data_IF_779862854366
#
_entry.id   IF_779862854366
#
_cell.length_a   1.000
_cell.length_b   1.000
_cell.length_c   1.000
_cell.angle_alpha   90.00
_cell.angle_beta   90.00
_cell.angle_gamma   90.00
#
_symmetry.space_group_name_H-M   'P 1'
#
loop_
_entity.id
_entity.type
_entity.pdbx_description
1 polymer ?
#
# COMPACT_ATOMS: atom_id res chain seq x y z
N UNK A 1 23.09 1.55 2.95
CA UNK A 1 23.91 2.54 2.45
C UNK A 1 24.02 3.19 1.58
N UNK A 2 23.80 4.30 2.16
CA UNK A 2 23.42 5.62 1.08
C UNK A 2 24.79 6.23 0.53
N UNK A 3 25.40 4.93 -1.17
CA UNK A 3 25.55 5.51 -1.86
C UNK A 3 25.89 7.05 -2.36
N UNK A 4 26.82 7.54 -1.72
CA UNK A 4 27.47 8.77 -1.74
C UNK A 4 28.79 8.88 -2.83
N UNK A 5 28.72 7.94 -3.65
CA UNK A 5 29.63 8.54 -4.99
C UNK A 5 28.66 9.54 -5.61
N UNK A 6 29.94 10.48 -5.36
CA UNK A 6 30.17 11.51 -6.59
C UNK A 6 29.24 11.30 -7.90
N UNK A 7 28.41 12.49 -7.93
CA UNK A 7 27.79 12.44 -9.54
C UNK A 7 28.51 13.22 -10.27
N UNK A 8 29.34 12.38 -11.46
CA UNK A 8 30.16 12.76 -12.59
C UNK A 8 29.42 14.04 -12.96
N UNK A 9 29.92 15.20 -12.69
CA UNK A 9 29.81 16.52 -13.70
C UNK A 9 29.31 16.62 -15.22
N UNK A 10 30.18 15.83 -16.01
CA UNK A 10 29.75 15.68 -16.89
C UNK A 10 28.77 15.25 -17.72
N UNK A 11 27.57 14.72 -18.34
CA UNK A 11 26.64 14.33 -19.00
C UNK A 11 27.47 12.98 -19.96
N UNK A 12 27.20 12.07 -19.55
CA UNK A 12 27.40 10.86 -20.46
C UNK A 12 26.06 11.20 -21.82
N UNK A 13 27.00 11.64 -23.07
CA UNK A 13 25.50 11.73 -24.38
C UNK A 13 25.66 10.41 -24.82
N UNK A 14 24.63 9.31 -24.68
CA UNK A 14 24.40 7.80 -25.35
C UNK A 14 23.97 8.27 -26.45
N UNK A 15 24.81 8.01 -27.79
CA UNK A 15 23.91 7.74 -28.75
C UNK A 15 23.08 6.42 -29.13
N UNK A 16 21.92 6.52 -29.80
CA UNK A 16 20.92 5.10 -29.93
C UNK A 16 21.93 4.30 -30.93
N UNK A 17 21.99 3.01 -29.97
CA UNK A 17 22.38 1.93 -30.78
C UNK A 17 21.61 0.77 -29.90
N UNK A 18 21.24 -0.25 -30.95
CA UNK A 18 20.59 -1.50 -30.99
C UNK A 18 21.03 -2.48 -29.15
N UNK A 19 22.96 -2.18 -29.67
CA UNK A 19 23.48 -2.95 -28.70
C UNK A 19 23.25 -2.39 -27.29
N UNK A 20 23.74 -0.76 -26.91
CA UNK A 20 23.62 0.20 -25.69
C UNK A 20 22.15 -0.08 -25.43
N UNK A 21 20.93 -0.33 -26.05
CA UNK A 21 19.30 -0.38 -26.25
C UNK A 21 19.75 -2.20 -25.02
N UNK A 22 20.07 -3.29 -26.28
CA UNK A 22 19.61 -4.56 -25.59
C UNK A 22 20.15 -4.22 -23.83
N UNK A 23 21.36 -4.15 -23.98
CA UNK A 23 21.85 -4.12 -22.47
C UNK A 23 21.54 -3.37 -21.49
N UNK A 24 21.01 -1.62 -22.13
CA UNK A 24 19.74 -1.48 -20.83
C UNK A 24 18.59 -1.70 -20.54
N UNK A 25 17.94 -2.85 -21.29
CA UNK A 25 16.97 -3.64 -21.48
C UNK A 25 16.71 -4.87 -20.40
N UNK A 26 18.17 -5.33 -20.24
CA UNK A 26 18.87 -6.16 -19.39
C UNK A 26 18.62 -5.78 -18.01
N UNK A 27 17.77 -5.93 -17.10
CA UNK A 27 17.69 -4.94 -15.77
C UNK A 27 18.05 -6.05 -14.66
N UNK A 28 18.72 -7.10 -14.91
CA UNK A 28 19.15 -7.47 -13.99
C UNK A 28 20.52 -8.17 -13.92
N UNK A 29 21.10 -7.10 -14.97
CA UNK A 29 22.42 -7.30 -15.29
C UNK A 29 23.23 -5.43 -14.77
N UNK A 30 24.08 -5.44 -14.04
CA UNK A 30 25.44 -4.46 -13.58
C UNK A 30 26.18 -4.12 -15.13
N UNK A 31 26.36 -2.94 -15.64
CA UNK A 31 27.59 -2.52 -16.33
C UNK A 31 28.40 -1.34 -15.76
N UNK A 32 28.85 -1.87 -16.35
CA UNK A 32 30.44 -0.22 -16.72
C UNK A 32 30.12 0.54 -18.04
N UNK A 33 29.70 1.30 -18.32
CA UNK A 33 29.55 2.32 -19.66
C UNK A 33 30.60 3.80 -19.81
N UNK A 34 31.26 3.08 -20.91
CA UNK A 34 32.96 3.92 -21.20
C UNK A 34 32.21 4.90 -22.37
N UNK A 35 32.41 6.26 -22.59
CA UNK A 35 32.39 6.40 -23.87
C UNK A 35 33.07 6.30 -24.72
N UNK A 36 32.61 5.84 -25.94
CA UNK A 36 34.01 5.56 -27.37
C UNK A 36 33.48 6.32 -28.19
N UNK A 37 34.45 6.39 -28.97
CA UNK A 37 34.26 6.81 -30.47
C UNK A 37 33.25 6.19 -31.25
N UNK A 38 31.95 7.02 -31.19
CA UNK A 38 30.96 6.58 -32.09
C UNK A 38 29.95 6.52 -31.61
N UNK A 39 30.17 5.07 -29.96
CA UNK A 39 29.18 4.55 -29.37
C UNK A 39 30.31 4.08 -27.84
N UNK A 40 28.66 4.11 -26.57
CA UNK A 40 29.54 3.69 -25.75
C UNK A 40 29.90 2.19 -25.17
N UNK A 41 30.55 1.85 -24.37
CA UNK A 41 30.94 0.31 -24.74
C UNK A 41 30.33 0.21 -23.12
N UNK A 42 29.43 -0.80 -23.37
CA UNK A 42 29.17 -1.45 -22.21
C UNK A 42 29.74 -3.07 -21.72
N UNK A 43 30.46 -3.11 -20.76
CA UNK A 43 30.90 -3.82 -19.84
C UNK A 43 30.21 -4.35 -18.51
N UNK A 44 29.96 -6.03 -18.68
CA UNK A 44 29.01 -6.66 -17.81
C UNK A 44 29.85 -6.58 -16.40
N UNK A 45 29.31 -6.00 -15.24
CA UNK A 45 30.01 -5.93 -13.83
C UNK A 45 30.51 -4.21 -13.45
N UNK A 46 31.11 -4.42 -12.80
CA UNK A 46 31.83 -3.04 -11.94
C UNK A 46 33.44 -2.85 -12.59
N UNK A 47 33.43 -2.26 -13.57
CA UNK A 47 34.96 -1.67 -14.02
C UNK A 47 35.14 -0.55 -13.17
N UNK A 48 36.85 -0.34 -13.24
CA UNK A 48 37.26 0.77 -13.15
C UNK A 48 36.99 2.36 -12.74
N UNK A 49 36.70 2.15 -14.54
CA UNK A 49 36.98 3.69 -15.13
C UNK A 49 35.27 3.53 -16.02
N UNK A 50 34.46 4.52 -16.10
CA UNK A 50 33.05 4.66 -16.82
C UNK A 50 31.96 5.30 -15.17
N UNK A 51 30.95 5.31 -15.94
CA UNK A 51 29.56 5.21 -15.48
C UNK A 51 29.39 3.86 -15.03
N UNK A 52 28.32 3.76 -13.86
CA UNK A 52 27.92 2.51 -13.62
C UNK A 52 26.56 2.23 -13.78
N UNK A 53 26.08 1.33 -13.69
CA UNK A 53 24.52 0.99 -14.46
C UNK A 53 24.31 0.07 -13.75
N UNK A 54 23.43 0.01 -12.20
CA UNK A 54 23.08 -1.27 -11.50
C UNK A 54 22.21 -1.87 -11.90
N UNK A 55 21.98 -3.11 -11.39
CA UNK A 55 20.77 -3.99 -11.86
C UNK A 55 19.23 -3.18 -11.01
N UNK A 56 18.29 -2.89 -12.15
CA UNK A 56 17.34 -2.34 -11.35
C UNK A 56 15.78 -3.40 -12.06
N UNK A 57 15.78 -4.22 -10.98
CA UNK A 57 14.76 -5.12 -11.28
C UNK A 57 13.18 -4.45 -11.05
N UNK A 58 12.32 -4.45 -11.49
CA UNK A 58 10.91 -3.69 -11.28
C UNK A 58 10.22 -4.21 -9.47
N UNK A 59 11.23 -5.38 -9.11
CA UNK A 59 10.41 -5.40 -7.55
C UNK A 59 11.51 -4.77 -6.42
N UNK A 60 12.65 -4.26 -6.99
CA UNK A 60 13.23 -3.52 -6.10
C UNK A 60 12.97 -1.79 -6.40
N UNK A 61 11.47 -1.58 -6.92
CA UNK A 61 11.03 -0.71 -6.58
C UNK A 61 10.07 -0.63 -5.61
N UNK A 62 9.88 1.01 -4.76
CA UNK A 62 9.05 1.02 -3.81
C UNK A 62 10.12 0.51 -2.23
N UNK A 63 8.83 0.33 -1.35
CA UNK A 63 9.37 -0.09 -0.36
C UNK A 63 9.38 -1.34 0.53
N UNK A 64 10.59 -2.41 0.50
CA UNK A 64 10.75 -3.40 0.84
C UNK A 64 9.73 -3.87 1.85
N UNK A 65 9.45 -3.20 3.15
CA UNK A 65 8.81 -3.33 4.06
C UNK A 65 7.32 -3.63 3.72
N UNK A 66 7.07 -2.59 2.70
CA UNK A 66 5.31 -3.33 2.18
C UNK A 66 4.87 -4.28 1.73
N UNK A 67 6.52 -4.75 1.12
CA UNK A 67 6.45 -6.20 -0.05
C UNK A 67 6.69 -6.99 1.07
N UNK A 68 6.96 -7.07 2.24
CA UNK A 68 7.33 -8.01 3.65
C UNK A 68 6.05 -8.01 4.29
N UNK A 69 5.24 -6.40 4.44
CA UNK A 69 3.74 -6.71 5.24
C UNK A 69 3.12 -7.63 4.40
N UNK A 70 2.93 -7.72 2.86
CA UNK A 70 1.77 -8.18 2.14
C UNK A 70 2.25 -9.62 1.58
N UNK A 71 3.49 -9.64 1.82
CA UNK A 71 3.66 -10.91 0.85
C UNK A 71 4.13 -10.72 -1.02
N UNK A 72 4.14 -9.58 -1.06
CA UNK A 72 4.58 -8.96 -2.54
C UNK A 72 6.04 -9.13 -3.53
N UNK A 73 5.68 -9.47 -4.54
CA UNK A 73 6.77 -9.52 -5.47
C UNK A 73 6.94 -8.15 -5.83
N UNK A 74 6.27 -7.42 -5.78
CA UNK A 74 5.80 -5.81 -6.95
C UNK A 74 5.39 -4.91 -5.29
N UNK A 75 5.56 -3.95 -5.64
CA UNK A 75 4.93 -2.84 -4.72
C UNK A 75 3.91 -2.20 -6.02
N UNK A 76 2.47 -2.73 -6.22
CA UNK A 76 1.52 -2.79 -6.92
C UNK A 76 0.00 -2.99 -6.18
N UNK A 77 -0.36 -2.48 -6.70
CA UNK A 77 -2.00 -2.20 -5.82
C UNK A 77 -2.86 -2.28 -7.09
N UNK A 78 -3.79 -2.97 -7.46
CA UNK A 78 -4.89 -2.97 -8.27
C UNK A 78 -5.86 -2.77 -7.31
N UNK A 79 -6.27 -0.94 -7.08
CA UNK A 79 -7.59 -0.71 -6.43
C UNK A 79 -8.44 -0.71 -6.51
N UNK A 80 -9.62 -1.05 -5.64
CA UNK A 80 -10.98 -1.15 -5.53
C UNK A 80 -11.56 -0.76 -6.97
N UNK A 81 -12.56 -1.10 -7.41
CA UNK A 81 -14.12 -0.75 -8.20
C UNK A 81 -15.20 -1.17 -8.00
N UNK A 82 -15.88 -0.28 -7.71
CA UNK A 82 -17.40 -0.19 -6.86
C UNK A 82 -17.89 -1.66 -7.89
N UNK A 83 -19.22 -2.29 -7.00
CA UNK A 83 -20.19 -3.38 -7.94
C UNK A 83 -19.49 -4.55 -8.55
N UNK A 84 -18.68 -4.93 -7.65
CA UNK A 84 -17.64 -6.35 -8.30
C UNK A 84 -16.82 -5.98 -9.35
N UNK A 85 -16.49 -4.79 -9.73
CA UNK A 85 -15.58 -4.40 -11.43
C UNK A 85 -13.99 -5.09 -11.25
N UNK A 86 -13.74 -4.58 -9.71
CA UNK A 86 -12.95 -5.59 -9.35
C UNK A 86 -13.01 -6.59 -8.89
N UNK A 87 -13.25 -7.40 -9.31
CA UNK A 87 -13.68 -9.12 -9.41
C UNK A 87 -12.91 -9.78 -9.22
N UNK A 88 -13.47 -10.70 -8.54
CA UNK A 88 -12.76 -11.99 -7.68
C UNK A 88 -11.18 -12.81 -8.58
N UNK A 89 -11.63 -12.85 -9.90
CA UNK A 89 -10.86 -13.03 -11.05
C UNK A 89 -9.80 -11.99 -10.98
N UNK A 90 -9.96 -10.44 -10.78
CA UNK A 90 -9.01 -9.83 -11.33
C UNK A 90 -8.09 -9.57 -9.85
N UNK A 91 -8.70 -9.99 -8.69
CA UNK A 91 -7.95 -9.74 -7.66
C UNK A 91 -7.54 -11.39 -7.19
N UNK A 92 -7.51 -12.35 -8.09
CA UNK A 92 -7.02 -13.49 -8.35
C UNK A 92 -5.61 -13.40 -9.15
N UNK A 93 -5.56 -12.72 -10.45
CA UNK A 93 -4.86 -12.67 -11.30
C UNK A 93 -3.37 -11.47 -11.13
N UNK A 94 -3.96 -10.66 -10.12
CA UNK A 94 -3.02 -9.52 -9.46
C UNK A 94 -2.19 -10.17 -7.97
N UNK A 95 -2.74 -11.02 -8.09
CA UNK A 95 -2.46 -12.10 -6.28
C UNK A 95 -1.12 -12.80 -6.93
N UNK A 96 -1.90 -13.77 -7.84
CA UNK A 96 -1.19 -14.67 -8.21
C UNK A 96 0.61 -14.24 -9.29
N UNK A 97 -0.01 -12.78 -9.53
CA UNK A 97 1.08 -11.83 -10.41
C UNK A 97 2.26 -11.83 -9.12
N UNK A 98 2.42 -11.84 -8.51
CA UNK A 98 2.64 -11.22 -6.84
C UNK A 98 2.71 -9.31 -6.80
N UNK A 99 1.45 -9.03 -6.80
CA UNK A 99 0.73 -7.74 -6.45
C UNK A 99 -0.56 -7.85 -5.48
N UNK A 100 -0.91 -6.79 -5.64
CA UNK A 100 -2.11 -7.10 -4.26
C UNK A 100 -3.46 -6.64 -5.03
N UNK A 101 -4.47 -7.56 -4.86
CA UNK A 101 -5.71 -6.54 -5.81
C UNK A 101 -6.90 -6.84 -4.66
N UNK A 102 -7.57 -5.42 -4.54
CA UNK A 102 -8.56 -5.68 -3.92
C UNK A 102 -9.97 -5.75 -4.74
N UNK A 103 -10.82 -7.03 -4.02
CA UNK A 103 -12.42 -6.82 -4.55
C UNK A 103 -13.17 -6.00 -4.25
N UNK A 104 -14.13 -5.56 -5.04
CA UNK A 104 -14.50 -4.58 -5.40
C UNK A 104 -16.29 -4.46 -4.57
N UNK A 105 -16.19 -4.41 -3.23
CA UNK A 105 -17.32 -4.48 -2.15
C UNK A 105 -18.70 -3.39 -2.46
N UNK A 106 -17.75 -2.41 -2.85
CA UNK A 106 -18.95 -0.93 -2.50
C UNK A 106 -20.38 -1.28 -3.52
N UNK A 107 -21.41 -0.93 -2.88
CA UNK A 107 -22.32 -1.48 -3.76
C UNK A 107 -22.79 -2.57 -3.76
N UNK A 108 -22.27 -3.62 -3.82
CA UNK A 108 -22.94 -5.39 -3.27
C UNK A 108 -23.46 -5.58 -2.26
N UNK A 109 -24.64 -6.44 -2.21
CA UNK A 109 -25.27 -6.99 -1.29
C UNK A 109 -24.60 -7.85 -0.53
N UNK A 110 -24.36 -7.72 0.94
CA UNK A 110 -23.21 -8.78 1.84
C UNK A 110 -23.29 -9.82 1.86
N UNK A 111 -24.35 -10.33 1.16
CA UNK A 111 -24.57 -12.10 0.15
C UNK A 111 -23.26 -11.89 -1.08
N UNK A 112 -23.06 -11.35 -1.65
CA UNK A 112 -22.31 -11.23 -2.75
C UNK A 112 -20.69 -11.43 -2.30
N UNK A 113 -20.71 -10.37 -1.18
CA UNK A 113 -19.41 -9.88 -0.54
C UNK A 113 -18.74 -11.32 -0.17
N UNK A 114 -19.91 -12.27 0.47
CA UNK A 114 -19.52 -13.58 1.15
C UNK A 114 -19.56 -14.50 0.52
N UNK A 115 -19.90 -14.68 -0.55
CA UNK A 115 -19.11 -15.74 -2.02
C UNK A 115 -18.12 -15.69 -2.57
N UNK A 116 -17.67 -13.80 -2.87
CA UNK A 116 -16.56 -13.15 -3.20
C UNK A 116 -15.35 -13.60 -2.02
N UNK A 117 -15.75 -13.82 -0.82
CA UNK A 117 -14.54 -14.06 0.13
C UNK A 117 -14.64 -16.07 0.11
N UNK A 118 -15.59 -16.66 0.00
CA UNK A 118 -15.27 -17.59 -0.22
C UNK A 118 -14.81 -18.09 -1.26
N UNK A 119 -14.59 -17.50 -2.64
CA UNK A 119 -13.81 -17.42 -3.93
C UNK A 119 -12.66 -17.39 -3.57
N UNK A 120 -12.49 -16.13 -3.17
CA UNK A 120 -10.57 -16.00 -3.10
C UNK A 120 -10.34 -16.31 -2.12
N UNK A 121 -10.75 -17.08 -1.12
CA UNK A 121 -10.23 -17.91 -0.02
C UNK A 121 -9.90 -19.08 -0.48
N UNK A 122 -10.24 -19.57 -1.51
CA UNK A 122 -10.30 -21.17 -2.58
C UNK A 122 -8.89 -20.96 -3.31
N UNK A 123 -8.88 -20.02 -3.81
CA UNK A 123 -7.59 -19.55 -4.83
C UNK A 123 -5.96 -19.14 -3.49
N UNK A 124 -5.79 -20.12 -2.91
CA UNK A 124 -4.72 -20.02 -2.00
C UNK A 124 -3.47 -19.76 -2.25
N UNK A 125 -2.91 -19.42 -1.00
CA UNK A 125 -1.41 -18.59 -1.01
C UNK A 125 -1.04 -17.25 -1.88
N UNK A 126 -2.09 -16.66 -2.12
CA UNK A 126 -2.09 -15.20 -2.91
C UNK A 126 -2.54 -14.45 -1.79
N UNK A 127 -1.95 -13.00 -1.97
CA UNK A 127 -2.19 -11.62 -1.20
C UNK A 127 -3.69 -11.05 -2.11
N UNK A 128 -4.98 -11.13 -0.99
CA UNK A 128 -5.72 -9.96 -1.56
C UNK A 128 -6.64 -9.25 -0.34
N UNK A 129 -6.96 -8.29 -0.82
CA UNK A 129 -7.85 -7.84 0.15
C UNK A 129 -9.43 -7.07 0.10
N UNK A 130 -10.77 -6.53 0.87
CA UNK A 130 -11.64 -6.03 0.43
C UNK A 130 -11.69 -4.63 0.12
N UNK A 131 -12.90 -3.89 -0.40
CA UNK A 131 -12.84 -2.75 -0.10
C UNK A 131 -13.83 -2.53 1.31
N UNK A 132 -13.33 -1.76 1.69
CA UNK A 132 -14.80 -1.29 2.92
C UNK A 132 -14.82 0.50 2.35
N UNK A 133 -16.15 0.30 2.18
CA UNK A 133 -16.12 1.94 1.77
C UNK A 133 -17.74 2.71 3.06
N UNK A 134 -16.93 3.36 3.49
CA UNK A 134 -17.56 4.89 4.06
C UNK A 134 -18.81 5.02 3.14
N UNK A 135 -20.25 4.61 4.23
CA UNK A 135 -21.28 4.83 3.69
C UNK A 135 -22.65 5.75 4.51
N UNK A 136 -21.98 7.55 4.63
CA UNK A 136 -22.80 7.71 5.93
C UNK A 136 -23.73 7.96 5.32
N UNK A 137 -24.40 7.25 4.51
CA UNK A 137 -26.35 7.30 4.17
C UNK A 137 -26.42 5.98 4.65
N UNK A 138 -25.58 4.72 5.05
CA UNK A 138 -26.28 3.71 5.51
C UNK A 138 -24.89 2.84 6.18
N UNK A 139 -24.38 3.35 7.56
CA UNK A 139 -24.23 2.95 8.83
C UNK A 139 -24.02 1.07 9.02
N UNK A 140 -25.07 1.21 8.75
CA UNK A 140 -25.85 -0.79 8.62
C UNK A 140 -24.98 -1.41 8.21
N UNK A 141 -24.65 -0.92 6.57
CA UNK A 141 -24.09 -2.04 5.65
C UNK A 141 -22.85 -2.06 6.36
N UNK A 142 -22.23 -0.45 6.54
CA UNK A 142 -20.33 -0.99 6.85
C UNK A 142 -20.38 -1.74 8.42
N UNK A 143 -21.26 -1.98 9.14
CA UNK A 143 -21.05 -2.36 10.55
C UNK A 143 -21.06 -4.10 9.93
N UNK A 144 -22.28 -4.41 8.93
CA UNK A 144 -22.51 -5.62 9.02
C UNK A 144 -21.30 -6.26 7.21
N UNK A 145 -20.72 -5.76 6.88
CA UNK A 145 -19.43 -6.03 5.84
C UNK A 145 -18.40 -6.01 7.15
N UNK A 146 -17.86 -5.28 8.31
CA UNK A 146 -17.03 -5.57 9.41
C UNK A 146 -17.31 -6.58 10.13
N UNK A 147 -18.34 -7.08 10.08
CA UNK A 147 -18.82 -8.69 11.03
C UNK A 147 -18.45 -9.57 9.79
N UNK A 148 -19.17 -9.44 9.02
CA UNK A 148 -18.22 -10.34 7.81
C UNK A 148 -17.60 -10.85 7.83
N UNK A 149 -16.53 -9.56 7.40
CA UNK A 149 -15.18 -9.86 6.99
C UNK A 149 -14.53 -10.79 8.36
N UNK A 150 -14.61 -10.11 9.37
CA UNK A 150 -14.19 -10.64 11.17
C UNK A 150 -14.76 -12.11 11.27
N UNK A 151 -16.08 -11.96 10.70
CA UNK A 151 -16.39 -13.78 10.81
C UNK A 151 -16.00 -14.59 9.66
N UNK A 152 -15.45 -14.14 8.83
CA UNK A 152 -15.23 -15.14 7.40
C UNK A 152 -13.26 -15.29 7.73
N UNK A 153 -12.91 -14.04 8.59
CA UNK A 153 -11.06 -14.38 8.85
C UNK A 153 -10.81 -13.08 7.38
N UNK A 154 -11.16 -12.22 7.11
CA UNK A 154 -10.74 -11.52 5.97
C UNK A 154 -9.65 -10.86 6.88
N UNK A 155 -8.75 -10.15 6.66
CA UNK A 155 -7.57 -10.03 7.08
C UNK A 155 -6.53 -8.64 6.72
N UNK A 156 -7.56 -7.75 5.58
CA UNK A 156 -6.51 -7.07 4.80
C UNK A 156 -7.84 -6.03 4.37
N UNK A 157 -8.45 -5.24 4.36
CA UNK A 157 -9.33 -3.97 3.86
C UNK A 157 -8.53 -2.58 2.76
N UNK A 158 -9.12 -2.07 1.97
CA UNK A 158 -9.11 -0.81 1.36
C UNK A 158 -10.04 0.20 1.81
N UNK A 159 -9.47 0.71 2.88
CA UNK A 159 -10.71 1.81 3.28
C UNK A 159 -10.84 3.12 2.73
N UNK A 160 -12.42 3.58 2.03
CA UNK A 160 -12.28 3.99 1.19
C UNK A 160 -13.09 4.81 1.00
N UNK A 161 -13.18 5.96 1.09
CA UNK A 161 -14.43 7.42 0.91
C UNK A 161 -14.66 7.76 2.91
N UNK A 162 -13.65 7.14 3.36
CA UNK A 162 -14.22 7.94 4.75
C UNK A 162 -13.66 9.20 4.90
N UNK A 163 -14.40 10.60 5.45
CA UNK A 163 -14.24 11.76 5.92
C UNK A 163 -13.59 11.79 7.67
N UNK A 164 -13.93 10.71 8.10
CA UNK A 164 -13.52 10.23 9.49
C UNK A 164 -13.56 8.82 10.06
N UNK A 165 -12.95 8.43 10.73
CA UNK A 165 -12.64 6.94 11.37
C UNK A 165 -14.05 6.38 11.91
N UNK A 166 -14.15 5.29 11.75
CA UNK A 166 -15.81 4.97 12.67
C UNK A 166 -15.42 3.87 13.57
N UNK A 167 -16.79 3.61 14.07
CA UNK A 167 -16.14 2.52 14.90
C UNK A 167 -16.38 0.70 14.41
N UNK A 168 -17.05 0.64 13.82
CA UNK A 168 -16.65 -0.27 12.33
C UNK A 168 -15.28 -0.58 11.94
N UNK A 169 -14.55 0.58 11.56
CA UNK A 169 -13.26 0.44 11.10
C UNK A 169 -12.14 0.32 12.04
N UNK A 170 -12.26 0.87 13.74
CA UNK A 170 -11.38 1.15 14.47
C UNK A 170 -11.76 -1.09 14.87
N UNK A 171 -13.19 -1.13 14.80
CA UNK A 171 -13.32 -2.88 15.23
C UNK A 171 -12.69 -3.70 14.51
N UNK A 172 -12.23 -3.57 13.16
CA UNK A 172 -11.81 -4.32 12.37
C UNK A 172 -10.54 -4.13 12.45
N UNK A 173 -9.93 -2.79 12.80
CA UNK A 173 -8.27 -2.86 12.80
C UNK A 173 -7.83 -3.78 13.94
N UNK A 174 -8.53 -3.44 15.08
CA UNK A 174 -8.11 -3.99 16.47
C UNK A 174 -8.10 -5.18 16.83
N UNK A 175 -9.55 -5.87 16.00
CA UNK A 175 -10.02 -7.29 16.52
C UNK A 175 -8.81 -8.40 16.57
N UNK A 176 -8.09 -8.75 17.56
CA UNK A 176 -7.19 -10.11 17.76
C UNK A 176 -6.06 -9.63 17.93
N UNK A 177 -6.24 -7.84 18.04
CA UNK A 177 -4.47 -7.69 18.68
C UNK A 177 -4.18 -8.38 19.66
N UNK A 178 -2.72 -8.58 19.72
CA UNK A 178 -1.95 -8.74 20.69
C UNK A 178 -0.64 -8.60 20.66
N UNK A 179 0.35 -8.76 22.26
CA UNK A 179 1.83 -8.52 22.12
C UNK A 179 1.95 -10.41 21.97
N UNK A 180 2.81 -10.20 20.78
CA UNK A 180 4.18 -11.11 20.47
C UNK A 180 4.56 -11.83 21.76
N UNK A 181 5.23 -12.57 21.50
CA UNK A 181 6.19 -13.48 22.54
C UNK A 181 7.19 -12.33 22.53
N UNK A 182 8.22 -11.94 21.33
CA UNK A 182 9.08 -11.11 21.20
C UNK A 182 8.65 -9.83 22.22
N UNK A 183 7.50 -9.40 22.48
CA UNK A 183 7.15 -8.03 22.95
C UNK A 183 6.72 -7.94 21.84
N UNK A 184 6.73 -7.58 20.72
CA UNK A 184 6.36 -6.87 19.88
C UNK A 184 4.27 -6.65 19.67
N UNK A 185 4.25 -5.76 18.98
CA UNK A 185 2.08 -5.75 18.83
C UNK A 185 1.99 -6.54 17.17
N UNK A 186 1.19 -7.49 17.61
CA UNK A 186 0.59 -7.94 16.37
C UNK A 186 -1.01 -7.08 16.22
N UNK A 187 -0.59 -7.08 15.07
CA UNK A 187 -1.77 -6.55 14.21
C UNK A 187 -2.39 -7.74 13.17
N UNK A 188 -3.11 -8.53 13.67
CA UNK A 188 -3.71 -8.95 12.75
C UNK A 188 -4.46 -8.96 11.34
N UNK A 189 -5.32 -7.71 11.69
CA UNK A 189 -6.51 -7.25 9.97
C UNK A 189 -5.43 -5.87 10.35
N UNK A 190 -5.24 -5.36 9.25
CA UNK A 190 -4.41 -4.31 8.04
C UNK A 190 -5.30 -3.56 7.54
N UNK A 191 -5.32 -2.54 7.42
CA UNK A 191 -5.97 -1.27 6.78
C UNK A 191 -5.06 -0.31 6.02
N UNK A 192 -5.42 -0.01 4.71
CA UNK A 192 -4.99 0.99 3.59
C UNK A 192 -5.87 1.95 3.69
N UNK A 193 -5.55 2.74 4.11
CA UNK A 193 -6.34 4.35 3.89
C UNK A 193 -6.28 4.77 2.80
N UNK A 194 -7.36 4.73 1.71
CA UNK A 194 -7.03 5.84 1.06
C UNK A 194 -7.68 6.92 0.79
N UNK A 195 -7.08 8.19 0.47
CA UNK A 195 -7.20 9.32 1.03
C UNK A 195 -6.91 10.38 0.16
N UNK A 196 -7.47 11.50 -0.28
CA UNK A 196 -7.31 12.75 -1.13
C UNK A 196 -6.62 13.71 -0.04
N UNK A 197 -7.26 13.90 1.40
CA UNK A 197 -7.01 14.84 2.37
C UNK A 197 -6.08 14.69 3.11
N UNK A 198 -5.58 15.85 3.62
CA UNK A 198 -4.40 15.41 4.58
C UNK A 198 -5.24 15.39 6.52
N UNK A 199 -5.89 15.84 6.43
CA UNK A 199 -7.10 15.87 8.02
C UNK A 199 -7.20 14.14 7.80
N UNK A 200 -7.75 13.68 6.34
CA UNK A 200 -8.28 12.69 6.63
C UNK A 200 -6.97 11.42 6.86
N UNK A 201 -5.93 11.63 6.15
CA UNK A 201 -4.42 10.86 6.38
C UNK A 201 -3.68 10.80 7.77
N UNK A 202 -3.70 11.92 8.47
CA UNK A 202 -3.81 11.72 10.08
C UNK A 202 -4.22 11.29 11.25
N UNK A 203 -5.99 11.11 10.49
CA UNK A 203 -6.22 9.94 11.31
C UNK A 203 -5.86 8.75 11.09
N UNK A 204 -5.87 8.20 9.81
CA UNK A 204 -4.89 7.13 9.54
C UNK A 204 -4.21 6.78 10.07
N UNK A 205 -3.13 7.38 10.13
CA UNK A 205 -1.83 7.84 10.69
C UNK A 205 -1.56 7.46 12.16
N UNK A 206 -2.90 8.03 12.79
CA UNK A 206 -3.00 8.23 14.25
C UNK A 206 -3.49 6.88 15.14
N UNK A 207 -3.26 6.84 16.32
CA UNK A 207 -3.53 5.88 16.71
C UNK A 207 -5.29 5.66 16.94
N UNK A 208 -6.20 4.41 17.48
CA UNK A 208 -7.56 4.69 17.35
C UNK A 208 -7.95 5.46 18.31
N UNK A 209 -8.80 6.61 17.56
CA UNK A 209 -9.55 7.28 18.92
C UNK A 209 -9.94 6.65 20.38
N UNK A 210 -9.62 7.15 21.48
CA UNK A 210 -10.04 6.82 22.83
C UNK A 210 -11.36 6.60 23.21
N UNK A 211 -12.25 7.02 22.67
CA UNK A 211 -13.72 7.37 22.66
C UNK A 211 -14.10 5.58 22.17
N UNK A 212 -13.78 5.41 20.74
CA UNK A 212 -13.90 3.79 20.25
C UNK A 212 -13.62 3.13 21.00
N UNK A 213 -12.29 2.69 21.36
CA UNK A 213 -11.69 1.99 22.45
C UNK A 213 -12.55 1.58 23.11
N UNK A 214 -12.85 2.85 24.22
CA UNK A 214 -13.77 2.55 25.34
C UNK A 214 -14.79 1.68 24.94
N UNK A 215 -15.56 2.51 24.03
CA UNK A 215 -16.91 1.62 23.57
C UNK A 215 -16.50 0.23 23.16
N UNK A 216 -15.82 -0.34 22.06
CA UNK A 216 -15.60 -1.40 22.03
C UNK A 216 -15.44 -2.35 23.32
N UNK A 217 -14.75 -1.90 24.31
CA UNK A 217 -13.67 -2.67 25.12
C UNK A 217 -15.68 -2.62 26.08
N UNK A 218 -16.61 -1.89 26.12
CA UNK A 218 -18.11 -2.10 26.89
C UNK A 218 -18.48 -2.69 26.47
N UNK A 219 -18.66 -3.01 25.10
CA UNK A 219 -19.41 -4.21 24.22
C UNK A 219 -18.64 -5.35 24.29
N UNK A 220 -17.43 -5.49 25.22
CA UNK A 220 -16.96 -6.84 25.22
C UNK A 220 -16.41 -7.29 24.07
N UNK A 221 -15.93 -6.27 22.78
CA UNK A 221 -15.19 -6.28 21.70
C UNK A 221 -14.25 -6.88 21.63
N UNK A 222 -13.18 -6.11 22.43
CA UNK A 222 -12.00 -5.64 22.66
C UNK A 222 -11.60 -5.51 24.34
N UNK A 223 -10.41 -6.32 24.70
CA UNK A 223 -10.49 -6.48 26.31
C UNK A 223 -9.88 -4.60 26.66
N UNK A 224 -9.83 -4.83 28.06
CA UNK A 224 -9.14 -3.71 28.18
C UNK A 224 -7.48 -3.44 27.69
N UNK A 225 -6.23 -4.52 27.99
CA UNK A 225 -5.22 -4.62 27.16
C UNK A 225 -5.01 -4.57 25.32
N UNK A 226 -6.16 -5.12 24.98
CA UNK A 226 -6.03 -5.13 23.70
C UNK A 226 -6.24 -3.34 23.43
N UNK A 227 -7.07 -2.79 23.68
CA UNK A 227 -6.84 -1.04 23.70
C UNK A 227 -5.67 -0.74 24.00
N UNK A 228 -5.18 -0.73 25.24
CA UNK A 228 -3.93 -0.31 25.39
C UNK A 228 -2.90 -0.70 24.44
N UNK A 229 -3.06 -1.56 23.45
CA UNK A 229 -2.16 -2.23 22.18
C UNK A 229 -2.41 -1.24 21.25
N UNK A 230 -3.97 -1.02 21.30
CA UNK A 230 -4.55 -0.28 19.92
C UNK A 230 -4.22 1.21 20.13
N UNK A 231 -3.69 1.57 20.69
CA UNK A 231 -2.86 2.91 21.52
C UNK A 231 -2.02 3.81 20.91
N UNK A 232 -1.05 1.96 20.98
CA UNK A 232 0.26 2.15 20.31
C UNK A 232 0.50 1.95 18.87
N UNK A 233 -0.56 1.72 17.86
CA UNK A 233 -0.45 1.36 16.57
C UNK A 233 -1.00 2.70 16.29
N UNK A 234 -0.80 2.76 14.61
CA UNK A 234 -1.37 3.46 14.05
C UNK A 234 -2.89 2.71 13.04
N UNK A 235 -3.91 3.77 13.11
CA UNK A 235 -5.06 2.62 12.28
C UNK A 235 -4.62 2.11 10.73
N UNK A 236 -4.22 2.57 10.21
CA UNK A 236 -3.80 2.29 9.01
C UNK A 236 -1.98 1.93 8.87
N UNK A 237 -1.31 1.23 8.81
CA UNK A 237 0.39 1.08 7.85
C UNK A 237 0.43 1.67 6.90
N UNK A 238 -0.42 1.15 6.57
CA UNK A 238 -0.20 1.99 4.76
C UNK A 238 -1.42 3.37 4.41
N UNK A 239 -0.71 4.32 3.85
CA UNK A 239 -2.11 4.94 2.84
C UNK A 239 -2.17 5.51 1.74
N UNK A 240 -2.93 5.10 0.95
CA UNK A 240 -2.45 5.15 -0.54
C UNK A 240 -2.89 7.07 -0.70
N UNK A 241 -2.57 7.76 -1.55
CA UNK A 241 -2.71 9.11 -1.70
C UNK A 241 -3.22 9.29 -2.88
N UNK A 242 -4.64 9.32 -2.52
CA UNK A 242 -5.50 9.58 -4.28
C UNK A 242 -4.94 10.45 -4.68
N UNK A 243 -4.25 11.29 -5.98
CA UNK A 243 -4.74 12.45 -6.84
C UNK A 243 -5.99 12.29 -8.25
N UNK A 244 -5.77 13.06 -8.89
CA UNK A 244 -6.84 13.08 -10.05
C UNK A 244 -7.30 11.60 -11.42
N UNK A 245 -8.19 11.31 -10.91
CA UNK A 245 -8.61 9.34 -10.78
C UNK A 245 -9.94 9.22 -11.29
N UNK A 246 -10.24 8.20 -11.91
CA UNK A 246 -11.35 7.87 -12.71
C UNK A 246 -12.85 7.76 -11.12
N UNK A 247 -13.72 8.03 -11.16
CA UNK A 247 -14.95 7.52 -10.31
C UNK A 247 -15.19 9.03 -9.27
N UNK A 248 -15.36 8.75 -8.05
CA UNK A 248 -15.34 10.01 -6.98
C UNK A 248 -13.71 10.01 -6.86
N UNK A 249 -13.88 12.23 -7.24
CA UNK A 249 -12.60 12.48 -6.98
C UNK A 249 -12.23 13.86 -6.80
N UNK A 250 -11.54 14.40 -5.76
CA UNK A 250 -11.54 15.74 -5.31
C UNK A 250 -10.09 16.51 -6.65
N UNK A 251 -10.12 16.03 -7.58
CA UNK A 251 -8.88 16.39 -8.62
C UNK A 251 -7.56 16.53 -8.62
N UNK A 252 -7.07 16.30 -7.22
CA UNK A 252 -5.98 16.82 -6.62
C UNK A 252 -4.74 16.31 -7.88
N UNK A 253 -3.72 17.44 -7.82
CA UNK A 253 -2.48 16.99 -8.54
C UNK A 253 -1.98 16.26 -7.73
N UNK A 254 -1.42 15.16 -8.19
CA UNK A 254 -0.67 13.36 -7.54
C UNK A 254 0.74 14.34 -7.22
N UNK A 255 1.51 15.05 -7.95
CA UNK A 255 2.58 15.89 -7.80
C UNK A 255 2.73 16.85 -6.39
N UNK A 256 1.57 16.92 -6.07
CA UNK A 256 1.36 18.05 -4.92
C UNK A 256 1.22 17.13 -3.80
N UNK A 257 -0.12 16.10 -3.96
CA UNK A 257 -0.30 15.51 -2.66
C UNK A 257 0.59 14.74 -2.26
N UNK A 258 0.99 13.76 -2.97
CA UNK A 258 2.17 12.51 -2.37
C UNK A 258 2.90 13.53 -1.35
N UNK A 259 3.75 14.22 -1.92
CA UNK A 259 5.09 14.61 -1.08
C UNK A 259 4.11 15.91 0.20
N UNK A 260 3.24 16.00 0.07
CA UNK A 260 2.56 16.41 1.69
C UNK A 260 1.86 15.31 1.99
N UNK A 261 1.36 14.29 1.95
CA UNK A 261 1.22 13.24 2.40
C UNK A 261 2.60 12.43 3.12
N UNK A 262 3.33 12.31 2.63
CA UNK A 262 4.90 11.84 2.75
C UNK A 262 5.25 12.49 3.78
N UNK A 263 5.36 14.11 3.76
CA UNK A 263 5.70 14.90 4.61
C UNK A 263 5.08 14.89 6.17
N UNK A 264 3.45 14.10 6.19
CA UNK A 264 2.86 14.43 7.07
C UNK A 264 2.98 13.18 7.62
N UNK A 265 3.40 12.19 7.41
CA UNK A 265 3.74 10.40 7.85
C UNK A 265 4.89 10.62 8.72
N UNK A 266 5.93 11.83 8.16
CA UNK A 266 7.29 12.18 8.54
C UNK A 266 7.33 12.64 9.77
N UNK A 267 5.89 13.49 10.18
CA UNK A 267 6.06 14.23 11.06
C UNK A 267 5.20 13.21 12.02
N UNK A 268 3.86 12.63 11.97
CA UNK A 268 3.26 11.59 12.47
C UNK A 268 4.40 10.97 13.16
N UNK A 269 5.23 10.08 12.68
CA UNK A 269 6.54 8.97 12.89
C UNK A 269 7.18 9.70 13.87
N UNK A 270 7.77 10.95 13.62
CA UNK A 270 7.99 11.46 14.82
C UNK A 270 7.39 12.18 16.04
N UNK A 271 6.22 12.23 16.15
CA UNK A 271 5.98 12.61 17.08
C UNK A 271 5.83 11.21 17.91
N UNK A 272 5.27 10.61 17.30
CA UNK A 272 4.33 9.09 17.80
C UNK A 272 5.72 8.01 17.84
N UNK A 273 6.97 7.90 17.46
CA UNK A 273 7.73 7.15 17.57
C UNK A 273 7.51 6.11 17.22
N UNK A 274 6.54 5.25 16.31
CA UNK A 274 5.79 3.60 16.21
C UNK A 274 7.13 2.92 16.04
N UNK A 275 6.95 1.76 16.29
CA UNK A 275 7.94 0.29 15.89
C UNK A 275 8.14 0.32 14.40
N UNK A 276 7.28 0.32 13.04
CA UNK A 276 7.24 0.69 11.96
C UNK A 276 6.91 2.01 11.81
N UNK A 277 7.55 2.84 10.97
CA UNK A 277 6.91 3.96 9.98
C UNK A 277 5.39 3.44 9.09
N UNK A 278 4.57 4.62 9.46
CA UNK A 278 3.64 3.82 8.55
C UNK A 278 3.74 4.07 6.91
N UNK A 279 3.38 3.87 6.07
CA UNK A 279 3.90 4.02 4.49
C UNK A 279 2.76 4.98 3.61
N UNK A 280 3.75 5.17 2.46
CA UNK A 280 2.74 6.31 1.49
C UNK A 280 2.59 5.35 0.31
N UNK A 281 1.83 4.72 -0.21
CA UNK A 281 1.72 4.70 -1.85
C UNK A 281 0.54 5.91 -2.50
N UNK A 282 0.59 5.84 -3.62
CA UNK A 282 0.01 6.54 -4.70
C UNK A 282 -0.90 5.88 -5.69
N UNK A 283 -1.95 7.16 -6.21
CA UNK A 283 -2.77 6.66 -7.06
C UNK A 283 -3.43 7.96 -8.04
N UNK A 284 -3.94 7.45 -8.95
CA UNK A 284 -4.37 8.73 -9.87
C UNK A 284 -3.59 9.22 -10.80
N UNK A 285 -3.91 9.11 -12.06
CA UNK A 285 -2.93 9.07 -13.32
C UNK A 285 -1.80 8.55 -13.76
N UNK A 286 -1.75 6.97 -12.79
CA UNK A 286 -0.46 6.30 -13.20
C UNK A 286 -1.01 5.34 -14.07
N UNK A 287 -0.97 5.46 -15.40
CA UNK A 287 -0.97 4.98 -16.37
C UNK A 287 0.02 4.25 -17.34
N UNK A 288 1.19 4.99 -17.64
CA UNK A 288 2.49 4.98 -17.98
C UNK A 288 3.90 4.79 -17.33
N UNK A 289 5.00 3.92 -17.78
CA UNK A 289 6.14 4.18 -17.11
C UNK A 289 6.56 5.84 -16.76
N UNK A 290 6.54 6.10 -17.04
CA UNK A 290 7.15 7.31 -16.59
C UNK A 290 6.36 8.26 -15.67
N UNK A 291 4.90 7.83 -15.13
CA UNK A 291 4.09 8.29 -13.97
C UNK A 291 4.51 7.68 -12.93
N UNK A 292 5.02 6.31 -13.35
CA UNK A 292 4.80 5.14 -12.04
C UNK A 292 6.50 5.30 -11.31
#
# INVERSE_FOLDING_TARGET
MTIAAPRTPQPLYLPFSEAAASCLRSLDRAYTVVPGDGAAVFTEGRGRDGAFVHPCLPGSLGDPAFLAAHGLRFAYVGGSMANGISSTELAEALGRAGMLGFYGAAGQPVEEVEKAIDRLRSADGIPYGFNLIHSPSDPALETALVDLYLKRGVRLVEASAFIGLTLPLIRFRTAGIRRAADGSIETPNRVIGKVSRVEVAERFFSPAPEKFLKELVSRGELTPEQAQLASLVPVAEDVTAEGDSGGHTDNRPLVNLLPTIIALRDRIQAERGYARAPRVGAGGGIATPEAA
#
